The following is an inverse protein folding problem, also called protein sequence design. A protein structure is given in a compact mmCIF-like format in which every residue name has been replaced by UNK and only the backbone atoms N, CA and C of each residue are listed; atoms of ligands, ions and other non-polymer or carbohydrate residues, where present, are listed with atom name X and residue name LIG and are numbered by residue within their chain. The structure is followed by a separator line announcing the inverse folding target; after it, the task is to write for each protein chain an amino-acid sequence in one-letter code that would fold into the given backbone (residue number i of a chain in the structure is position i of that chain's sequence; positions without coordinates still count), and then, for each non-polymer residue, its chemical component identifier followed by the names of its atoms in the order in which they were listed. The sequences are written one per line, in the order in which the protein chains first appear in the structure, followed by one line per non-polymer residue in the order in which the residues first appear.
data_IF_892237491182
#
_entry.id   IF_892237491182
#
_cell.length_a   1.000
_cell.length_b   1.000
_cell.length_c   1.000
_cell.angle_alpha   90.00
_cell.angle_beta   90.00
_cell.angle_gamma   90.00
#
_symmetry.space_group_name_H-M   'P 1'
#
loop_
_entity.id
_entity.type
_entity.pdbx_description
1 polymer ?
#
# COMPACT_ATOMS: atom_id res chain seq x y z
N UNK A 1 20.98 15.87 -35.78
CA UNK A 1 20.55 17.02 -35.03
C UNK A 1 19.27 17.09 -34.22
N UNK A 2 18.18 16.57 -34.89
CA UNK A 2 17.34 16.32 -34.14
C UNK A 2 16.47 14.93 -33.21
N UNK A 3 17.36 14.05 -34.15
CA UNK A 3 17.77 12.78 -33.00
C UNK A 3 17.96 12.81 -31.64
N UNK A 4 19.20 13.80 -31.62
CA UNK A 4 19.93 14.06 -30.22
C UNK A 4 19.08 14.53 -29.09
N UNK A 5 18.03 15.65 -29.55
CA UNK A 5 16.88 16.15 -28.80
C UNK A 5 15.41 15.49 -28.45
N UNK A 6 15.47 14.64 -29.38
CA UNK A 6 14.29 13.95 -29.23
C UNK A 6 15.00 12.84 -27.59
N UNK A 7 16.31 13.00 -27.69
CA UNK A 7 16.65 11.61 -26.79
C UNK A 7 17.01 11.80 -25.86
N UNK A 8 17.64 12.96 -25.85
CA UNK A 8 17.73 14.15 -24.57
C UNK A 8 16.22 14.37 -23.95
N UNK A 9 15.06 14.85 -24.64
CA UNK A 9 13.93 14.90 -24.32
C UNK A 9 13.16 13.82 -23.11
N UNK A 10 13.26 12.62 -23.74
CA UNK A 10 12.50 11.48 -23.70
C UNK A 10 13.69 11.09 -21.83
N UNK A 11 14.85 11.50 -21.94
CA UNK A 11 15.83 11.02 -21.61
C UNK A 11 15.43 11.30 -20.01
N UNK A 12 15.35 13.28 -20.22
CA UNK A 12 14.69 14.06 -19.00
C UNK A 12 13.23 13.39 -18.55
N UNK A 13 12.53 13.31 -19.20
CA UNK A 13 11.30 12.55 -18.61
C UNK A 13 11.10 11.65 -17.99
N UNK A 14 12.24 10.43 -18.14
CA UNK A 14 12.05 9.40 -17.84
C UNK A 14 13.27 9.71 -16.36
N UNK A 15 13.97 10.72 -16.26
CA UNK A 15 14.49 11.47 -14.67
C UNK A 15 13.53 11.76 -14.01
N UNK A 16 12.22 12.75 -14.80
CA UNK A 16 11.80 13.26 -13.75
C UNK A 16 10.46 12.25 -12.86
N UNK A 17 9.82 11.38 -14.06
CA UNK A 17 9.42 10.20 -13.32
C UNK A 17 10.24 9.32 -12.33
N UNK A 18 11.62 9.26 -12.62
CA UNK A 18 11.98 8.24 -11.61
C UNK A 18 12.40 9.17 -10.20
N UNK A 19 12.63 10.41 -10.43
CA UNK A 19 12.72 10.80 -9.37
C UNK A 19 10.81 11.09 -8.41
N UNK A 20 9.93 11.63 -8.72
CA UNK A 20 9.05 11.65 -8.30
C UNK A 20 8.46 9.81 -7.60
N UNK A 21 9.32 8.70 -8.40
CA UNK A 21 8.38 7.54 -7.90
C UNK A 21 9.35 7.00 -6.77
N UNK A 22 10.78 7.61 -6.87
CA UNK A 22 11.87 7.64 -5.71
C UNK A 22 11.45 8.16 -4.59
N UNK A 23 11.07 9.74 -4.83
CA UNK A 23 10.38 10.39 -3.34
C UNK A 23 9.12 9.87 -2.63
N UNK A 24 8.38 9.30 -3.51
CA UNK A 24 7.32 8.92 -3.16
C UNK A 24 7.48 7.23 -2.17
N UNK A 25 8.22 6.27 -2.74
CA UNK A 25 8.57 4.78 -1.63
C UNK A 25 9.87 5.71 -0.56
N UNK A 26 10.05 6.67 -0.41
CA UNK A 26 10.74 7.47 0.34
C UNK A 26 9.98 7.68 1.72
N UNK A 27 8.32 8.45 1.23
CA UNK A 27 6.91 9.07 2.03
C UNK A 27 6.61 7.47 2.22
N UNK A 28 6.27 6.78 2.07
CA UNK A 28 5.83 5.62 2.15
C UNK A 28 6.79 4.96 3.48
N UNK A 29 8.26 4.82 3.08
CA UNK A 29 8.50 4.03 4.30
C UNK A 29 8.85 5.03 5.69
N UNK A 30 8.63 6.53 5.58
CA UNK A 30 8.71 7.36 6.77
C UNK A 30 7.03 7.09 7.35
N UNK A 31 6.64 7.02 6.50
CA UNK A 31 5.07 7.10 7.58
C UNK A 31 4.33 5.87 8.10
N UNK A 32 4.93 4.54 6.89
CA UNK A 32 4.53 3.21 7.27
C UNK A 32 4.38 3.28 9.20
N UNK A 33 5.54 3.65 9.82
CA UNK A 33 5.63 2.79 11.05
C UNK A 33 4.32 4.14 11.74
N UNK A 34 4.41 5.37 11.24
CA UNK A 34 3.56 6.18 11.91
C UNK A 34 1.72 5.59 11.65
N UNK A 35 1.42 5.19 10.56
CA UNK A 35 0.31 4.90 10.09
C UNK A 35 0.05 3.21 10.81
N UNK A 36 1.11 2.96 10.78
CA UNK A 36 0.65 1.18 11.43
C UNK A 36 0.50 1.34 13.26
N UNK A 37 0.96 2.70 13.96
CA UNK A 37 1.05 2.33 14.82
C UNK A 37 -0.75 3.26 15.24
N UNK A 38 -1.27 3.50 14.09
CA UNK A 38 -2.60 4.49 14.12
C UNK A 38 -3.59 3.12 13.80
N UNK A 39 -3.11 2.19 12.92
CA UNK A 39 -3.98 0.81 13.02
C UNK A 39 -4.13 0.39 14.05
N UNK A 40 -3.21 -0.10 15.08
CA UNK A 40 -3.01 -0.72 15.99
C UNK A 40 -3.72 -0.17 16.94
N UNK A 41 -3.44 1.19 17.61
CA UNK A 41 -4.25 2.01 18.23
C UNK A 41 -5.81 1.79 17.62
N UNK A 42 -6.16 1.67 16.64
CA UNK A 42 -7.61 1.80 16.30
C UNK A 42 -7.95 0.40 16.50
N UNK A 43 -7.31 -0.54 16.17
CA UNK A 43 -7.95 -2.06 17.03
C UNK A 43 -7.84 -2.32 18.01
N UNK A 44 -7.11 -1.66 18.91
CA UNK A 44 -6.94 -1.88 20.71
C UNK A 44 -8.34 -1.12 21.23
N UNK A 45 -8.74 0.16 20.64
CA UNK A 45 -9.96 1.30 20.85
C UNK A 45 -11.40 0.21 20.21
N UNK A 46 -10.81 -1.10 19.40
CA UNK A 46 -12.23 -1.75 18.49
C UNK A 46 -12.87 -0.41 17.75
N UNK A 47 -12.34 0.46 17.45
CA UNK A 47 -12.62 2.13 16.56
C UNK A 47 -13.11 1.67 14.94
N UNK A 48 -13.71 0.67 14.72
CA UNK A 48 -14.12 0.45 13.32
C UNK A 48 -13.72 1.61 12.29
N UNK A 49 -14.24 2.82 12.16
CA UNK A 49 -13.90 3.00 11.47
C UNK A 49 -12.51 3.48 11.17
N UNK A 50 -11.49 3.81 12.50
CA UNK A 50 -10.27 3.86 12.64
C UNK A 50 -9.49 2.97 11.50
N UNK A 51 -10.07 1.86 12.05
CA UNK A 51 -9.66 0.53 11.48
C UNK A 51 -9.45 0.42 9.58
N UNK A 52 -10.60 1.03 9.69
CA UNK A 52 -10.95 0.52 7.77
C UNK A 52 -9.98 2.05 7.13
N UNK A 53 -10.47 3.15 7.99
CA UNK A 53 -9.20 4.34 7.93
C UNK A 53 -7.92 4.14 7.68
N UNK A 54 -7.10 3.86 8.80
CA UNK A 54 -5.79 4.04 8.67
C UNK A 54 -5.20 2.38 7.95
N UNK A 55 -6.46 1.15 8.08
CA UNK A 55 -6.25 -0.14 6.95
C UNK A 55 -5.46 0.22 5.76
N UNK A 56 -7.11 0.48 4.98
CA UNK A 56 -6.90 1.47 3.81
C UNK A 56 -5.11 1.67 3.43
N UNK A 57 -4.68 2.84 4.25
CA UNK A 57 -3.47 3.63 3.99
C UNK A 57 -2.38 2.73 3.83
N UNK A 58 -2.51 1.67 5.08
CA UNK A 58 -0.96 1.19 5.15
C UNK A 58 -1.51 -0.17 3.65
N UNK A 59 -2.41 -0.39 3.00
CA UNK A 59 -2.38 -1.21 2.37
C UNK A 59 -2.03 -0.85 0.90
N UNK A 60 -1.53 0.34 0.87
CA UNK A 60 -1.71 1.60 -0.71
C UNK A 60 0.08 1.39 -0.54
N UNK A 61 0.65 1.40 0.93
CA UNK A 61 2.28 1.64 1.35
C UNK A 61 2.80 0.57 0.39
N UNK A 62 4.01 0.72 -0.10
CA UNK A 62 4.06 0.22 -0.99
C UNK A 62 5.69 -0.97 0.51
N UNK A 63 5.91 0.28 1.12
CA UNK A 63 6.87 -0.59 2.37
C UNK A 63 6.43 -1.63 3.54
N UNK A 64 4.82 -2.09 3.29
CA UNK A 64 4.42 -2.43 4.35
C UNK A 64 4.10 -4.23 4.04
N UNK A 65 4.77 -4.39 5.20
CA UNK A 65 5.47 -6.29 5.14
C UNK A 65 4.36 -7.36 5.20
N UNK A 66 4.94 -8.50 4.37
CA UNK A 66 3.36 -9.49 4.64
C UNK A 66 2.97 -9.37 5.84
N UNK A 67 4.11 -9.31 6.57
CA UNK A 67 3.04 -9.99 8.07
C UNK A 67 2.42 -8.90 8.78
N UNK A 68 2.95 -7.75 7.92
CA UNK A 68 1.30 -6.70 8.69
C UNK A 68 0.35 -6.72 7.63
N UNK A 69 0.63 -7.05 6.70
CA UNK A 69 -0.43 -7.03 5.20
C UNK A 69 -1.45 -8.28 5.84
N UNK A 70 -0.88 -9.52 6.64
CA UNK A 70 -1.71 -10.81 7.58
C UNK A 70 -2.41 -10.40 8.59
N UNK A 71 -1.79 -9.73 9.44
CA UNK A 71 -2.39 -8.67 10.71
C UNK A 71 -3.55 -7.91 10.26
N UNK A 72 -3.56 -7.23 8.96
CA UNK A 72 -4.76 -6.39 8.76
C UNK A 72 -5.73 -7.18 8.50
N UNK A 73 -5.17 -8.51 7.04
CA UNK A 73 -6.39 -9.27 6.67
C UNK A 73 -6.99 -10.10 8.17
N UNK A 74 -6.39 -10.65 8.78
CA UNK A 74 -7.08 -11.08 10.24
C UNK A 74 -8.04 -10.30 11.08
N UNK A 75 -7.58 -8.98 11.42
CA UNK A 75 -8.52 -8.25 11.64
C UNK A 75 -9.48 -7.81 11.04
N UNK A 76 -9.43 -7.63 9.87
CA UNK A 76 -10.38 -7.52 8.94
C UNK A 76 -11.77 -8.36 9.10
N UNK A 77 -11.06 -9.08 8.85
CA UNK A 77 -12.02 -11.18 8.31
C UNK A 77 -12.68 -10.94 9.37
N UNK A 78 -12.13 -10.72 10.91
CA UNK A 78 -12.71 -11.16 12.08
C UNK A 78 -14.09 -10.71 12.33
N UNK A 79 -13.76 -9.28 11.75
CA UNK A 79 -14.90 -7.81 12.29
C UNK A 79 -15.85 -7.64 11.34
N UNK A 80 -15.66 -7.95 9.58
CA UNK A 80 -16.40 -7.50 8.56
C UNK A 80 -17.78 -8.42 8.51
N UNK A 81 -18.27 -9.47 9.20
CA UNK A 81 -19.26 -10.10 9.27
C UNK A 81 -20.11 -9.14 10.15
N UNK A 82 -19.94 -8.45 11.01
CA UNK A 82 -20.48 -7.29 12.05
C UNK A 82 -20.63 -6.05 11.57
N UNK A 83 -19.42 -5.75 10.71
CA UNK A 83 -19.03 -4.19 10.23
C UNK A 83 -19.02 -4.45 8.83
N UNK A 84 -20.35 -4.42 7.80
CA UNK A 84 -19.91 -4.22 6.29
C UNK A 84 -18.85 -3.35 5.46
N UNK A 85 -19.22 -2.17 6.39
CA UNK A 85 -17.98 -1.16 6.28
C UNK A 85 -16.11 -1.69 5.98
N UNK A 86 -15.70 -2.63 6.39
CA UNK A 86 -14.79 -3.20 5.93
C UNK A 86 -14.77 -3.95 5.15
N UNK A 87 -15.88 -4.28 4.63
CA UNK A 87 -15.56 -5.03 3.49
C UNK A 87 -14.37 -4.63 2.14
N UNK A 88 -14.97 -3.52 1.78
CA UNK A 88 -13.81 -2.45 1.05
C UNK A 88 -12.37 -3.01 1.13
N UNK A 89 -12.11 -2.86 2.66
CA UNK A 89 -10.92 -2.80 3.15
C UNK A 89 -10.53 -4.91 3.06
N UNK A 90 -10.86 -5.36 3.43
CA UNK A 90 -11.01 -6.89 3.18
C UNK A 90 -10.89 -7.49 1.52
N UNK A 91 -11.41 -7.02 1.09
CA UNK A 91 -11.51 -6.85 -0.50
C UNK A 91 -9.61 -6.75 -1.05
N UNK A 92 -9.30 -5.23 -0.67
CA UNK A 92 -8.33 -4.71 -1.28
C UNK A 92 -6.76 -5.42 -0.42
N UNK A 93 -7.05 -5.99 0.75
CA UNK A 93 -6.02 -6.61 1.40
C UNK A 93 -5.86 -7.96 0.76
N UNK A 94 -6.70 -8.67 0.89
CA UNK A 94 -6.72 -9.86 -0.28
C UNK A 94 -6.30 -9.54 -1.62
N UNK A 95 -6.40 -9.06 -2.43
CA UNK A 95 -6.13 -8.59 -3.64
C UNK A 95 -4.31 -8.22 -3.18
N UNK A 96 -3.98 -7.28 -2.88
CA UNK A 96 -2.45 -7.15 -2.31
C UNK A 96 -2.06 -8.08 -1.98
N UNK A 97 -2.39 -9.22 -1.38
CA UNK A 97 -1.69 -10.71 -0.95
C UNK A 97 -1.71 -11.60 -2.02
N UNK A 98 -2.81 -11.71 -2.65
CA UNK A 98 -2.71 -12.08 -4.13
C UNK A 98 -1.62 -12.18 -5.02
N UNK A 99 -1.89 -10.31 -5.06
CA UNK A 99 -0.42 -10.06 -5.93
C UNK A 99 0.87 -10.18 -5.49
N UNK A 100 1.06 -9.74 -4.01
CA UNK A 100 2.52 -10.44 -3.35
C UNK A 100 3.03 -12.23 -3.38
N UNK A 101 1.77 -13.05 -3.73
CA UNK A 101 2.55 -14.07 -4.32
C UNK A 101 2.14 -15.07 -5.22
N UNK A 102 1.91 -13.92 -6.53
CA UNK A 102 2.34 -14.00 -7.81
C UNK A 102 3.79 -14.65 -8.03
N UNK A 103 3.70 -16.13 -8.77
CA UNK A 103 4.95 -16.46 -9.13
C UNK A 103 5.32 -15.86 -10.38
N UNK A 104 6.48 -14.87 -10.57
CA UNK A 104 6.86 -14.14 -11.59
C UNK A 104 6.75 -15.36 -12.88
N UNK A 105 5.90 -15.11 -13.67
CA UNK A 105 5.92 -16.00 -14.62
C UNK A 105 6.94 -15.25 -15.39
N UNK A 106 8.43 -15.93 -15.57
CA UNK A 106 9.19 -15.78 -16.47
C UNK A 106 8.61 -15.95 -17.78
N UNK A 107 8.32 -15.83 -18.72
CA UNK A 107 7.87 -15.71 -19.81
C UNK A 107 9.46 -15.59 -21.27
#
# INVERSE_FOLDING_TARGET
MVFFYVLGCISFVAIVIYFFIYKDRLNDKNSLEKEWQRFLKSESLNYIKGIAANGDKLIWNTALQSKQLDKIIEVVKARVSKYPELKKLENNAFNKKLHQNRPLRRY
#
